data_IF_604535574089
#
_entry.id   IF_604535574089
#
_cell.length_a   1.000
_cell.length_b   1.000
_cell.length_c   1.000
_cell.angle_alpha   90.00
_cell.angle_beta   90.00
_cell.angle_gamma   90.00
#
_symmetry.space_group_name_H-M   'P 1'
#
loop_
_entity.id
_entity.type
_entity.pdbx_description
1 polymer ?
#
# COMPACT_ATOMS: atom_id res chain seq x y z
N UNK A 1 -8.63 -5.69 -1.30
CA UNK A 1 -7.97 -5.00 -1.75
C UNK A 1 -7.13 -4.65 -3.22
N UNK A 2 -7.51 -3.64 -4.15
CA UNK A 2 -6.50 -3.70 -5.26
C UNK A 2 -5.45 -2.98 -5.16
N UNK A 3 -4.17 -3.39 -5.33
CA UNK A 3 -3.45 -2.93 -5.35
C UNK A 3 -2.66 -2.37 -6.87
N UNK A 4 -2.81 -0.59 -7.26
CA UNK A 4 -2.14 -0.18 -8.49
C UNK A 4 -0.89 0.24 -8.29
N UNK A 5 0.29 -0.06 -8.81
CA UNK A 5 1.62 -0.06 -9.29
C UNK A 5 2.15 -0.31 -10.66
N UNK A 6 3.31 0.55 -10.94
CA UNK A 6 4.11 0.75 -11.80
C UNK A 6 4.74 -0.98 -12.10
N UNK A 7 5.55 -1.26 -10.76
CA UNK A 7 6.30 -2.24 -10.53
C UNK A 7 5.63 -3.32 -9.92
N UNK A 8 5.88 -4.61 -9.51
CA UNK A 8 5.16 -5.43 -9.01
C UNK A 8 6.15 -6.25 -8.03
N UNK A 9 5.41 -6.62 -6.76
CA UNK A 9 5.97 -6.99 -5.55
C UNK A 9 5.85 -8.50 -5.25
N UNK A 10 6.35 -9.03 -4.51
CA UNK A 10 5.76 -10.17 -4.15
C UNK A 10 4.50 -10.66 -3.45
N UNK A 11 3.63 -9.80 -2.98
CA UNK A 11 2.36 -9.89 -2.55
C UNK A 11 1.32 -9.36 -3.19
N UNK A 12 1.59 -8.63 -4.30
CA UNK A 12 0.70 -8.14 -5.40
C UNK A 12 0.02 -9.80 -6.42
N UNK A 13 0.55 -10.97 -6.03
CA UNK A 13 -0.08 -12.19 -6.54
C UNK A 13 -1.62 -12.70 -5.88
N UNK A 14 -1.34 -11.96 -4.30
CA UNK A 14 -2.86 -12.74 -3.58
C UNK A 14 -3.87 -11.81 -4.09
N UNK A 15 -3.62 -10.38 -4.69
CA UNK A 15 -5.01 -9.86 -4.88
C UNK A 15 -5.82 -10.44 -5.86
N UNK A 16 -5.46 -10.99 -6.70
CA UNK A 16 -6.21 -12.26 -7.18
C UNK A 16 -7.32 -12.74 -6.53
N UNK A 17 -7.14 -12.96 -5.04
CA UNK A 17 -7.88 -13.98 -4.12
C UNK A 17 -9.24 -12.99 -3.67
N UNK A 18 -8.71 -11.72 -4.31
CA UNK A 18 -9.35 -10.45 -2.74
C UNK A 18 -10.18 -10.38 -3.15
N UNK A 19 -11.33 -10.31 -2.13
CA UNK A 19 -12.48 -10.20 -2.21
C UNK A 19 -13.39 -8.83 -1.95
N UNK A 20 -12.43 -7.70 -1.54
CA UNK A 20 -13.12 -6.17 -1.72
C UNK A 20 -12.34 -5.38 -2.73
N UNK A 21 -13.02 -5.36 -3.65
CA UNK A 21 -12.19 -4.01 -5.00
C UNK A 21 -12.44 -2.96 -4.65
N UNK A 22 -13.16 -2.43 -3.39
CA UNK A 22 -13.19 -1.05 -3.34
C UNK A 22 -12.23 -0.08 -2.57
N UNK A 23 -11.48 -0.70 -1.80
CA UNK A 23 -10.16 -0.49 -1.45
C UNK A 23 -9.15 -0.60 -2.39
N UNK A 24 -8.75 0.74 -2.49
CA UNK A 24 -7.38 0.99 -3.47
C UNK A 24 -6.03 1.39 -2.80
N UNK A 25 -5.61 1.03 -3.05
CA UNK A 25 -3.73 1.08 -2.70
C UNK A 25 -3.04 1.41 -3.75
N UNK A 26 -2.88 2.68 -3.96
CA UNK A 26 -1.67 3.24 -5.04
C UNK A 26 -0.42 3.28 -4.69
N UNK A 27 0.59 2.47 -4.77
CA UNK A 27 1.49 2.16 -4.64
C UNK A 27 2.72 3.11 -5.66
N UNK A 28 3.18 4.50 -5.05
CA UNK A 28 3.77 5.07 -5.99
C UNK A 28 5.10 5.33 -5.08
N UNK A 29 5.95 4.97 -5.60
CA UNK A 29 7.42 5.34 -4.40
C UNK A 29 7.86 6.56 -4.67
N UNK A 30 8.38 7.10 -3.42
CA UNK A 30 9.11 8.48 -2.83
C UNK A 30 10.07 8.11 -2.39
N UNK A 31 11.11 8.94 -2.80
CA UNK A 31 12.34 8.95 -2.34
C UNK A 31 13.00 10.14 -1.76
N UNK A 32 12.98 10.50 -0.53
CA UNK A 32 13.76 11.67 0.58
C UNK A 32 14.84 11.33 1.00
N UNK A 33 16.02 12.26 0.28
CA UNK A 33 17.22 12.31 0.76
C UNK A 33 17.27 12.79 2.44
N UNK A 34 17.95 12.11 3.10
CA UNK A 34 18.02 13.07 4.75
C UNK A 34 19.45 13.47 5.25
N UNK A 35 19.92 14.10 4.94
CA UNK A 35 21.23 14.51 6.12
C UNK A 35 21.25 13.59 7.37
N UNK A 36 22.52 13.24 7.60
CA UNK A 36 23.15 12.42 8.81
C UNK A 36 22.57 13.26 9.59
N UNK A 37 22.44 14.19 10.52
CA UNK A 37 21.59 14.49 11.57
C UNK A 37 19.86 14.47 11.49
N UNK A 38 19.34 14.22 10.31
CA UNK A 38 17.77 14.15 10.46
C UNK A 38 17.32 12.46 10.40
N UNK A 39 18.15 11.43 10.38
CA UNK A 39 18.81 10.32 10.66
C UNK A 39 17.99 10.02 12.20
N UNK A 40 16.71 9.21 12.13
CA UNK A 40 15.87 9.27 13.19
C UNK A 40 16.13 7.68 13.91
N UNK A 41 16.51 6.92 13.11
CA UNK A 41 16.61 5.26 12.94
C UNK A 41 17.55 5.16 14.17
N UNK A 42 17.61 3.73 14.75
CA UNK A 42 18.90 2.77 15.19
C UNK A 42 19.62 3.16 14.40
N UNK A 43 21.10 3.28 14.31
CA UNK A 43 22.11 3.18 13.33
C UNK A 43 22.98 2.23 14.33
N UNK A 44 23.79 0.99 13.73
CA UNK A 44 25.32 0.82 13.66
C UNK A 44 26.16 2.06 13.72
N UNK A 45 26.34 2.49 14.53
CA UNK A 45 27.59 3.38 15.29
C UNK A 45 28.66 3.30 13.85
N UNK A 46 28.97 4.27 13.45
CA UNK A 46 30.20 3.65 12.66
C UNK A 46 31.46 4.38 13.29
N UNK A 47 31.69 3.19 13.43
CA UNK A 47 33.29 3.07 14.09
C UNK A 47 34.26 2.54 12.46
N UNK A 48 35.52 2.91 12.24
CA UNK A 48 36.10 2.97 11.26
C UNK A 48 35.80 1.66 10.99
N UNK A 49 35.50 1.20 9.06
CA UNK A 49 35.66 0.60 8.28
C UNK A 49 35.98 -0.73 9.05
N UNK A 50 35.34 -1.92 8.56
CA UNK A 50 35.43 -3.37 8.56
C UNK A 50 36.00 -3.16 7.10
N UNK A 51 37.23 -3.30 6.99
CA UNK A 51 38.32 -3.64 5.66
C UNK A 51 37.97 -4.46 4.81
N UNK A 52 37.05 -5.18 5.08
CA UNK A 52 37.05 -6.67 4.67
C UNK A 52 35.35 -6.68 4.10
N UNK A 53 34.23 -6.09 4.60
CA UNK A 53 32.74 -6.40 4.12
C UNK A 53 32.03 -4.52 4.70
N UNK A 54 31.43 -4.32 3.16
CA UNK A 54 30.89 -3.15 3.23
C UNK A 54 29.35 -3.62 3.97
N UNK A 55 28.52 -2.71 4.45
CA UNK A 55 27.69 -3.03 5.51
C UNK A 55 26.68 -1.86 5.05
N UNK A 56 25.41 -2.42 4.71
CA UNK A 56 24.82 -1.48 4.26
C UNK A 56 23.22 -2.02 4.70
N UNK A 57 23.02 -0.24 6.06
CA UNK A 57 21.89 -0.92 6.98
C UNK A 57 20.40 -0.49 6.31
N UNK A 58 19.68 -0.90 6.44
CA UNK A 58 18.02 -0.77 6.09
C UNK A 58 17.24 -0.81 7.13
N UNK A 59 16.32 -0.27 7.50
CA UNK A 59 15.34 -0.15 8.25
C UNK A 59 14.21 -0.94 7.50
N UNK A 60 12.90 -1.19 6.91
CA UNK A 60 11.76 -1.88 6.28
C UNK A 60 10.91 -1.64 7.81
N UNK A 61 10.23 0.00 7.40
CA UNK A 61 9.26 -0.13 7.99
C UNK A 61 7.86 -0.93 7.20
N UNK A 62 6.82 -1.71 7.89
CA UNK A 62 6.00 -2.48 7.35
C UNK A 62 4.88 -2.30 8.49
N UNK A 63 4.39 -1.79 8.31
CA UNK A 63 2.48 -1.70 8.95
C UNK A 63 2.28 -1.03 10.14
N UNK A 64 3.07 -0.14 10.36
CA UNK A 64 3.24 0.41 11.69
C UNK A 64 4.30 -0.10 12.91
N UNK A 65 5.17 -1.09 12.26
CA UNK A 65 6.30 -2.15 12.73
C UNK A 65 7.70 -1.36 12.03
N UNK A 66 8.65 -1.57 13.12
CA UNK A 66 10.32 -1.64 11.76
C UNK A 66 10.94 -2.81 12.56
N UNK A 67 11.47 -3.46 10.97
CA UNK A 67 12.65 -4.81 10.81
C UNK A 67 13.79 -3.85 10.31
N UNK A 68 14.87 -4.12 11.23
CA UNK A 68 16.15 -4.12 10.45
C UNK A 68 16.46 -4.97 9.91
N UNK A 69 17.34 -4.86 8.97
CA UNK A 69 17.71 -5.63 8.30
C UNK A 69 19.33 -4.89 7.57
N UNK A 70 20.21 -5.86 7.10
CA UNK A 70 22.07 -5.82 7.41
C UNK A 70 22.47 -5.98 5.98
N UNK A 71 22.28 -5.45 5.03
CA UNK A 71 22.64 -5.94 3.55
C UNK A 71 24.41 -6.31 3.70
N UNK A 72 25.18 -7.35 3.95
CA UNK A 72 26.39 -7.52 3.97
C UNK A 72 27.00 -8.06 2.40
N UNK A 73 27.90 -7.06 2.15
CA UNK A 73 28.36 -7.46 0.82
C UNK A 73 30.39 -7.82 1.20
N UNK A 74 30.41 -8.62 0.64
CA UNK A 74 32.01 -9.46 0.55
C UNK A 74 32.15 -9.74 -0.57
N UNK A 75 33.63 -10.50 -0.34
CA UNK A 75 34.13 -11.05 -1.95
C UNK A 75 34.98 -12.77 -1.49
N UNK A 76 34.70 -13.70 -2.26
CA UNK A 76 35.19 -15.17 -2.21
C UNK A 76 35.79 -14.75 -3.68
N UNK A 77 36.88 -15.59 -3.23
CA UNK A 77 38.02 -15.78 -4.65
C UNK A 77 37.18 -14.68 -6.26
N UNK A 78 37.54 -13.23 -5.39
CA UNK A 78 36.62 -12.29 -6.61
C UNK A 78 35.37 -12.48 -7.18
N UNK A 79 34.46 -13.29 -6.83
CA UNK A 79 33.36 -13.61 -6.67
C UNK A 79 32.67 -12.43 -5.51
N UNK A 80 31.52 -11.31 -6.12
CA UNK A 80 30.93 -10.72 -4.96
C UNK A 80 29.60 -11.10 -4.65
N UNK A 81 29.74 -11.34 -3.12
CA UNK A 81 28.74 -11.70 -2.55
C UNK A 81 27.71 -10.70 -1.19
N UNK A 82 26.13 -10.69 -1.96
CA UNK A 82 25.63 -10.03 -1.29
C UNK A 82 24.75 -10.92 -0.06
N UNK A 83 24.50 -11.09 1.34
CA UNK A 83 23.40 -11.62 1.80
C UNK A 83 22.69 -10.47 2.72
N UNK A 84 21.37 -10.51 2.44
CA UNK A 84 20.44 -9.59 3.25
C UNK A 84 20.05 -10.27 4.70
N UNK A 85 20.38 -9.92 6.15
CA UNK A 85 20.36 -10.73 7.54
C UNK A 85 19.61 -9.56 8.32
N UNK A 86 18.44 -10.59 8.65
CA UNK A 86 17.32 -10.23 9.60
C UNK A 86 17.77 -10.45 10.88
N UNK A 87 18.72 -11.63 11.43
CA UNK A 87 18.67 -11.64 12.84
C UNK A 87 20.37 -11.79 12.88
N UNK A 88 20.74 -12.16 14.38
CA UNK A 88 22.37 -12.02 14.43
C UNK A 88 22.60 -13.29 14.24
N UNK A 89 21.96 -14.59 14.27
CA UNK A 89 22.46 -16.05 13.87
C UNK A 89 22.92 -16.04 12.47
N UNK A 90 21.95 -15.11 11.51
CA UNK A 90 22.30 -14.72 10.31
C UNK A 90 23.66 -14.20 9.74
N UNK A 91 23.53 -13.10 10.82
CA UNK A 91 24.77 -12.30 10.84
C UNK A 91 26.31 -13.03 10.83
N UNK A 92 25.85 -14.24 11.92
CA UNK A 92 26.48 -15.17 12.69
C UNK A 92 27.44 -15.78 11.33
N UNK A 93 26.15 -16.83 10.61
CA UNK A 93 26.53 -17.67 9.74
C UNK A 93 27.25 -16.83 8.23
N UNK A 94 27.10 -15.51 7.84
CA UNK A 94 27.51 -15.14 7.23
C UNK A 94 29.28 -14.79 7.43
N UNK A 95 29.78 -14.33 8.62
CA UNK A 95 30.69 -14.36 8.96
C UNK A 95 31.32 -15.76 8.97
N UNK A 96 30.63 -17.11 9.31
CA UNK A 96 30.79 -17.93 9.32
C UNK A 96 31.44 -18.47 8.17
N UNK A 97 30.76 -18.36 7.30
CA UNK A 97 31.11 -18.68 5.88
C UNK A 97 32.07 -17.95 5.10
N UNK A 98 32.05 -16.81 5.06
CA UNK A 98 32.52 -15.51 4.43
C UNK A 98 33.85 -15.27 4.82
N UNK A 99 33.73 -15.06 6.30
CA UNK A 99 35.35 -14.28 6.68
C UNK A 99 36.31 -14.98 7.35
N UNK A 100 37.68 -14.68 7.11
CA UNK A 100 38.63 -15.17 6.69
C UNK A 100 38.70 -15.97 8.77
N UNK A 101 39.53 -16.67 9.19
CA UNK A 101 40.09 -17.08 10.62
C UNK A 101 40.18 -15.31 11.25
N UNK A 102 41.39 -14.30 11.01
CA UNK A 102 41.56 -13.43 11.61
C UNK A 102 40.29 -12.34 11.80
N UNK A 103 39.01 -12.56 10.77
CA UNK A 103 38.35 -11.77 11.10
C UNK A 103 37.02 -11.84 11.84
N UNK A 104 37.33 -13.51 11.77
CA UNK A 104 35.86 -14.34 12.72
C UNK A 104 36.76 -14.12 14.49
N UNK A 105 37.87 -13.85 14.30
CA UNK A 105 38.53 -13.71 15.84
C UNK A 105 38.53 -12.31 15.97
N UNK A 106 38.31 -11.44 15.67
CA UNK A 106 37.72 -10.02 15.62
C UNK A 106 36.70 -9.96 15.61
N UNK A 107 35.64 -10.55 15.19
CA UNK A 107 33.96 -10.39 15.45
C UNK A 107 33.59 -11.30 17.01
N UNK A 108 34.25 -12.65 17.46
CA UNK A 108 33.84 -12.85 18.20
C UNK A 108 34.46 -12.45 19.30
N UNK A 109 35.51 -11.59 18.85
CA UNK A 109 36.01 -10.96 20.48
C UNK A 109 37.82 -11.99 20.98
N UNK A 110 37.72 -12.68 19.89
CA UNK A 110 38.76 -13.96 20.89
C UNK A 110 40.19 -13.45 20.10
N UNK A 111 41.06 -12.26 21.10
CA UNK A 111 42.20 -12.15 21.19
C UNK A 111 43.12 -11.92 19.76
N UNK A 112 42.71 -10.62 19.56
CA UNK A 112 43.63 -10.17 18.27
C UNK A 112 44.87 -9.15 18.98
N UNK A 113 46.08 -9.27 18.20
CA UNK A 113 47.18 -8.86 18.62
C UNK A 113 46.83 -7.07 18.73
N UNK A 114 47.17 -6.37 20.04
CA UNK A 114 46.40 -5.08 20.26
C UNK A 114 46.12 -4.18 18.90
N UNK A 115 47.29 -3.66 18.09
CA UNK A 115 47.08 -2.90 17.01
C UNK A 115 45.88 -3.58 15.59
N UNK A 116 45.56 -4.96 15.86
CA UNK A 116 44.38 -5.01 15.21
C UNK A 116 43.35 -4.62 15.27
N UNK A 117 43.22 -4.94 17.05
CA UNK A 117 41.76 -4.48 17.26
C UNK A 117 40.63 -3.64 17.12
N UNK A 118 41.15 -2.84 16.58
CA UNK A 118 40.66 -1.44 16.78
C UNK A 118 39.70 -1.27 14.72
N UNK A 119 39.62 -2.43 13.79
CA UNK A 119 38.96 -1.65 12.77
C UNK A 119 37.60 -2.76 12.45
N UNK A 120 37.34 -3.82 13.11
CA UNK A 120 36.35 -4.37 12.75
C UNK A 120 35.15 -4.31 14.28
N UNK A 121 33.79 -4.16 13.53
CA UNK A 121 32.79 -4.36 14.07
C UNK A 121 32.56 -5.86 15.21
N UNK A 122 31.99 -5.43 16.41
CA UNK A 122 31.96 -7.07 17.03
C UNK A 122 30.63 -7.62 16.84
N UNK A 123 31.00 -8.82 17.14
CA UNK A 123 29.27 -9.79 17.22
C UNK A 123 28.35 -8.40 18.41
N UNK A 124 29.16 -8.26 19.32
CA UNK A 124 27.96 -7.64 20.22
C UNK A 124 27.61 -6.74 20.26
N UNK A 125 28.36 -5.73 19.13
CA UNK A 125 27.21 -4.24 18.47
C UNK A 125 26.57 -4.51 17.47
N UNK A 126 26.90 -5.82 16.32
CA UNK A 126 25.36 -5.72 15.62
C UNK A 126 24.42 -6.65 16.74
N UNK A 127 24.10 -7.29 17.88
CA UNK A 127 23.13 -7.54 18.98
C UNK A 127 22.54 -6.68 19.48
N UNK A 128 23.71 -5.66 19.86
CA UNK A 128 22.99 -4.37 20.35
C UNK A 128 22.19 -3.61 19.32
N UNK A 129 22.36 -3.23 18.38
CA UNK A 129 21.42 -2.93 17.10
C UNK A 129 20.44 -3.24 16.98
N UNK A 130 20.44 -4.95 16.78
CA UNK A 130 19.05 -5.66 16.44
C UNK A 130 17.62 -5.17 18.26
N UNK A 131 19.07 -5.62 19.17
CA UNK A 131 17.97 -5.18 20.12
C UNK A 131 17.47 -3.97 20.47
N UNK A 132 18.47 -3.17 19.97
CA UNK A 132 17.67 -1.46 19.92
C UNK A 132 16.64 -1.19 18.92
N UNK A 133 16.58 -2.02 18.11
CA UNK A 133 15.46 -1.85 16.96
C UNK A 133 14.29 -2.89 17.46
N UNK A 134 14.66 -3.88 18.49
CA UNK A 134 13.49 -4.16 18.68
C UNK A 134 12.31 -3.83 19.67
N UNK A 135 13.58 -2.94 20.58
CA UNK A 135 12.96 -1.51 21.77
C UNK A 135 12.26 -0.55 21.33
N UNK A 136 12.50 -0.33 19.94
CA UNK A 136 12.09 0.96 19.20
C UNK A 136 10.88 0.51 17.92
N UNK A 137 10.94 -1.05 18.11
CA UNK A 137 10.06 -1.38 17.22
C UNK A 137 8.37 -0.87 16.41
N UNK A 138 7.71 -0.29 17.72
CA UNK A 138 6.71 0.44 16.73
C UNK A 138 6.77 2.24 17.31
N UNK A 139 7.91 2.38 17.83
CA UNK A 139 8.00 4.32 18.12
C UNK A 139 7.86 4.93 16.96
N UNK A 140 7.78 4.15 15.66
CA UNK A 140 7.64 5.06 14.47
C UNK A 140 6.48 4.42 14.13
N UNK A 141 5.25 4.84 14.26
CA UNK A 141 3.93 4.25 14.12
C UNK A 141 3.43 5.61 13.72
N UNK A 142 3.75 6.89 14.38
CA UNK A 142 3.31 8.11 13.71
C UNK A 142 3.40 8.67 11.90
N UNK A 143 4.92 8.37 11.81
CA UNK A 143 5.71 8.19 10.62
C UNK A 143 4.52 7.14 9.36
N UNK A 144 4.10 6.41 9.94
CA UNK A 144 3.03 5.74 8.77
C UNK A 144 2.02 6.09 8.51
N UNK A 145 1.10 7.02 9.91
CA UNK A 145 0.42 7.55 9.50
C UNK A 145 0.09 9.14 9.05
N UNK A 146 1.24 9.98 8.89
CA UNK A 146 1.47 11.03 8.43
C UNK A 146 1.58 11.25 7.24
N UNK A 147 2.47 9.96 6.68
CA UNK A 147 2.78 9.71 5.10
C UNK A 147 1.46 8.46 4.75
N UNK A 148 0.43 8.34 5.41
CA UNK A 148 0.02 7.46 4.56
C UNK A 148 -0.10 6.16 3.76
N UNK A 149 1.31 5.30 4.26
CA UNK A 149 2.20 4.74 3.62
C UNK A 149 2.11 3.32 4.55
N UNK A 150 1.84 2.51 4.20
CA UNK A 150 2.16 1.08 4.96
C UNK A 150 3.63 0.78 4.71
N UNK A 151 4.38 0.89 3.99
CA UNK A 151 5.75 0.87 3.70
C UNK A 151 6.75 1.98 3.58
N UNK A 152 7.89 1.65 4.12
CA UNK A 152 9.00 2.01 3.80
C UNK A 152 10.16 1.47 4.29
N UNK A 153 11.23 1.77 3.21
CA UNK A 153 12.57 1.58 3.58
C UNK A 153 13.61 2.47 3.97
N UNK A 154 14.11 2.93 4.86
CA UNK A 154 15.40 3.80 5.68
C UNK A 154 16.57 2.80 5.27
N UNK A 155 17.27 3.65 4.17
CA UNK A 155 18.56 3.08 4.16
C UNK A 155 20.05 4.09 4.72
N UNK A 156 20.51 3.38 4.70
CA UNK A 156 21.80 4.40 5.28
C UNK A 156 22.78 3.25 5.14
N UNK A 157 24.28 4.22 4.07
CA UNK A 157 25.34 3.28 3.50
C UNK A 157 26.57 4.77 3.48
N UNK A 158 26.91 4.33 4.55
CA UNK A 158 28.59 5.60 4.70
C UNK A 158 28.26 6.75 4.75
N UNK A 159 28.30 7.87 3.22
CA UNK A 159 27.54 9.14 3.36
C UNK A 159 26.35 9.18 3.03
N UNK A 160 25.48 8.66 2.60
CA UNK A 160 24.03 8.72 2.25
C UNK A 160 22.77 8.07 2.89
N UNK A 161 22.25 8.74 3.14
CA UNK A 161 20.89 8.36 4.13
C UNK A 161 19.44 8.57 2.92
N UNK A 162 18.68 7.54 3.02
CA UNK A 162 17.59 8.45 2.26
C UNK A 162 16.45 7.20 2.98
N UNK A 163 15.61 7.83 2.58
CA UNK A 163 13.65 6.82 3.07
C UNK A 163 13.16 7.20 1.51
N UNK A 164 12.81 5.41 1.36
CA UNK A 164 12.28 5.17 0.03
C UNK A 164 10.68 4.47 0.77
N UNK A 165 9.21 5.68 0.50
CA UNK A 165 8.35 5.45 0.84
C UNK A 165 7.68 4.40 -0.29
N UNK A 166 6.64 3.71 0.06
CA UNK A 166 5.84 3.09 -0.77
C UNK A 166 6.89 1.84 -1.52
N UNK A 167 8.41 1.78 -1.24
CA UNK A 167 9.43 0.75 -1.82
C UNK A 167 8.79 -0.39 -1.92
N UNK A 168 9.98 -1.43 -3.19
CA UNK A 168 9.56 -2.48 -3.05
C UNK A 168 10.32 -3.43 -2.01
N UNK A 169 9.86 -4.50 -1.17
CA UNK A 169 9.92 -4.82 -0.12
C UNK A 169 10.94 -6.18 -1.04
N UNK A 170 10.10 -6.81 -2.24
CA UNK A 170 11.12 -8.08 -2.72
C UNK A 170 13.07 -7.64 -2.98
N UNK A 171 13.60 -6.45 -2.93
CA UNK A 171 15.14 -6.22 -3.10
C UNK A 171 15.77 -6.79 -1.69
N UNK A 172 14.54 -6.60 -0.49
CA UNK A 172 15.32 -6.67 0.60
C UNK A 172 15.27 -8.14 1.09
N UNK A 173 14.96 -9.25 0.15
CA UNK A 173 14.02 -10.55 1.01
C UNK A 173 13.28 -11.04 1.81
N UNK A 174 12.38 -9.59 2.39
CA UNK A 174 11.34 -9.08 3.23
C UNK A 174 10.37 -10.16 3.23
N UNK A 175 10.70 -11.50 1.82
CA UNK A 175 9.40 -12.30 1.87
C UNK A 175 9.70 -13.67 3.33
N UNK A 176 11.37 -13.61 3.34
CA UNK A 176 11.67 -14.40 4.81
C UNK A 176 10.89 -14.14 5.77
N UNK A 177 10.47 -12.79 5.94
CA UNK A 177 9.76 -12.25 7.55
C UNK A 177 8.30 -12.64 6.84
N UNK A 178 7.96 -12.00 6.21
CA UNK A 178 6.30 -11.95 5.69
C UNK A 178 6.04 -12.98 4.64
N UNK A 179 5.16 -14.01 4.71
CA UNK A 179 4.63 -14.84 3.33
C UNK A 179 3.84 -13.93 2.61
N UNK A 180 3.65 -14.22 1.19
CA UNK A 180 2.58 -13.06 -0.08
C UNK A 180 1.25 -12.53 1.00
N UNK A 181 0.76 -13.63 1.77
CA UNK A 181 -0.53 -14.15 2.05
C UNK A 181 -0.19 -12.94 3.30
N UNK A 182 0.20 -12.94 4.25
CA UNK A 182 0.37 -12.32 5.29
C UNK A 182 0.63 -10.68 5.10
N UNK A 183 2.07 -10.44 4.45
CA UNK A 183 1.68 -9.44 3.94
C UNK A 183 1.03 -8.67 3.22
N UNK A 184 0.16 -9.48 2.27
CA UNK A 184 -1.26 -8.40 1.70
C UNK A 184 -2.38 -8.51 2.81
N UNK A 185 -2.33 -9.27 3.88
CA UNK A 185 -3.09 -8.94 4.98
C UNK A 185 -2.92 -7.91 5.71
N UNK A 186 -1.89 -7.66 5.98
CA UNK A 186 -1.34 -6.61 6.89
C UNK A 186 -1.56 -5.24 6.34
N UNK A 187 -1.10 -5.11 5.28
CA UNK A 187 -1.36 -4.16 4.23
C UNK A 187 -2.66 -3.49 4.05
N UNK A 188 -3.91 -4.53 3.72
CA UNK A 188 -4.95 -4.80 4.22
C UNK A 188 -5.74 -3.95 5.27
N UNK A 189 -4.97 -4.67 6.67
CA UNK A 189 -5.55 -3.87 7.57
C UNK A 189 -5.35 -2.86 7.79
N UNK A 190 -4.03 -2.18 7.70
CA UNK A 190 -3.29 -1.07 7.63
C UNK A 190 -4.25 -0.41 7.01
N UNK A 191 -4.46 0.21 6.10
CA UNK A 191 -4.73 0.82 4.70
C UNK A 191 -6.70 0.54 5.20
N UNK A 192 -7.10 -0.36 5.71
CA UNK A 192 -8.50 -0.14 6.26
C UNK A 192 -8.91 0.57 7.74
N UNK A 193 -7.73 0.54 8.39
CA UNK A 193 -7.93 1.60 9.19
C UNK A 193 -7.41 2.60 9.32
N UNK A 194 -6.89 3.26 8.05
CA UNK A 194 -6.50 4.91 7.92
C UNK A 194 -7.94 5.04 7.66
N UNK A 195 -8.74 6.00 8.38
CA UNK A 195 -9.98 7.22 7.86
C UNK A 195 -10.07 7.17 7.03
N UNK A 196 -10.63 6.70 5.72
CA UNK A 196 -10.72 7.48 4.45
C UNK A 196 -11.61 8.89 4.59
N UNK A 197 -11.18 10.02 4.02
CA UNK A 197 -11.80 11.12 3.88
C UNK A 197 -13.69 10.61 3.43
N UNK A 198 -14.59 11.31 4.16
CA UNK A 198 -15.70 10.57 3.53
C UNK A 198 -15.86 11.34 2.27
N UNK A 199 -16.03 9.75 1.10
CA UNK A 199 -16.42 10.70 -0.30
C UNK A 199 -17.18 11.86 -0.01
N UNK A 200 -16.79 12.87 -0.64
CA UNK A 200 -17.79 14.23 -1.04
C UNK A 200 -19.30 13.47 -1.06
N UNK A 201 -20.26 13.97 -0.36
CA UNK A 201 -21.37 13.64 -1.04
C UNK A 201 -21.79 13.91 -2.13
N UNK A 202 -22.57 13.63 -3.62
CA UNK A 202 -22.18 14.28 -4.73
C UNK A 202 -23.69 15.01 -4.44
N UNK A 203 -22.87 15.98 -5.02
CA UNK A 203 -24.23 17.63 -4.34
C UNK A 203 -25.29 17.09 -5.70
N UNK A 204 -26.41 16.04 -5.50
CA UNK A 204 -27.19 16.29 -6.07
C UNK A 204 -28.27 17.25 -6.20
N UNK A 205 -28.56 17.51 -7.55
CA UNK A 205 -29.39 18.65 -7.99
C UNK A 205 -30.84 18.53 -7.11
N UNK A 206 -31.29 19.47 -7.16
CA UNK A 206 -32.77 19.36 -6.51
C UNK A 206 -33.80 18.72 -7.64
N UNK A 207 -33.66 18.46 -8.98
CA UNK A 207 -34.60 18.15 -9.84
C UNK A 207 -34.43 16.51 -9.29
N UNK A 208 -32.66 16.14 -9.61
CA UNK A 208 -32.51 14.35 -8.99
C UNK A 208 -33.44 13.93 -7.68
N UNK A 209 -33.15 14.56 -7.02
CA UNK A 209 -34.37 14.29 -5.41
C UNK A 209 -35.24 14.22 -5.55
N UNK A 210 -35.77 15.36 -6.54
CA UNK A 210 -36.96 15.43 -6.83
C UNK A 210 -37.94 14.09 -7.26
N UNK A 211 -37.04 14.00 -8.74
CA UNK A 211 -37.49 12.72 -9.47
C UNK A 211 -36.98 11.11 -8.27
N UNK A 212 -36.06 10.93 -7.92
CA UNK A 212 -35.19 10.14 -6.51
C UNK A 212 -36.66 9.40 -5.52
N UNK A 213 -37.54 10.69 -5.45
CA UNK A 213 -38.78 10.76 -4.45
C UNK A 213 -40.11 10.16 -5.56
N UNK A 214 -40.20 10.07 -6.71
CA UNK A 214 -40.81 9.82 -7.58
C UNK A 214 -41.71 10.62 -7.98
N UNK A 215 -41.48 12.62 -7.40
CA UNK A 215 -42.37 13.01 -8.03
C UNK A 215 -42.08 13.44 -9.63
N UNK A 216 -42.94 13.37 -10.20
CA UNK A 216 -43.47 13.93 -12.04
C UNK A 216 -43.05 15.56 -11.67
N UNK A 217 -42.83 16.32 -12.53
CA UNK A 217 -43.86 17.39 -12.69
C UNK A 217 -44.91 17.72 -12.41
N UNK A 218 -45.99 16.63 -12.38
CA UNK A 218 -47.29 16.90 -12.19
C UNK A 218 -47.95 16.15 -10.92
N UNK A 219 -46.69 15.40 -9.94
CA UNK A 219 -47.25 14.81 -8.59
C UNK A 219 -48.59 15.88 -7.68
N UNK A 220 -48.27 17.11 -8.23
CA UNK A 220 -49.33 18.00 -7.49
C UNK A 220 -49.86 18.69 -8.34
N UNK A 221 -50.41 18.39 -9.36
CA UNK A 221 -50.84 19.15 -10.34
C UNK A 221 -51.52 18.25 -11.66
N UNK A 222 -52.87 18.56 -11.67
CA UNK A 222 -53.76 17.63 -12.75
C UNK A 222 -53.12 18.32 -14.76
N UNK A 223 -52.38 16.82 -15.14
CA UNK A 223 -52.32 17.45 -16.80
C UNK A 223 -53.44 17.87 -16.99
N UNK A 224 -52.46 19.03 -17.75
CA UNK A 224 -53.22 19.73 -18.67
C UNK A 224 -53.45 19.03 -19.97
N UNK A 225 -54.94 18.72 -20.41
CA UNK A 225 -55.93 17.61 -21.09
C UNK A 225 -56.65 16.40 -20.54
N UNK A 226 -56.50 16.49 -19.45
CA UNK A 226 -57.25 15.21 -18.56
C UNK A 226 -58.19 15.54 -17.80
N UNK A 227 -58.92 16.55 -18.42
CA UNK A 227 -60.41 17.34 -18.36
C UNK A 227 -61.36 15.61 -18.14
N UNK A 228 -61.88 15.37 -16.87
CA UNK A 228 -62.76 14.07 -17.06
C UNK A 228 -64.16 14.13 -17.63
N UNK A 229 -64.35 14.34 -19.06
CA UNK A 229 -65.37 14.74 -19.77
C UNK A 229 -65.27 13.35 -21.03
N UNK A 230 -64.15 12.33 -20.69
CA UNK A 230 -64.35 11.30 -21.42
C UNK A 230 -64.85 9.94 -21.13
N UNK A 231 -65.26 10.12 -20.49
CA UNK A 231 -65.93 8.72 -19.47
C UNK A 231 -67.30 8.50 -19.54
N UNK A 232 -67.96 9.20 -19.99
CA UNK A 232 -69.66 9.12 -20.12
C UNK A 232 -69.83 8.98 -21.77
N UNK A 233 -69.29 9.21 -22.73
CA UNK A 233 -69.86 9.06 -23.99
C UNK A 233 -69.49 7.28 -24.70
N UNK A 234 -69.33 6.63 -24.06
CA UNK A 234 -68.70 4.95 -24.69
C UNK A 234 -69.67 4.40 -24.24
N UNK A 235 -70.78 4.26 -23.49
CA UNK A 235 -71.52 3.73 -22.59
C UNK A 235 -73.24 3.63 -23.48
N UNK A 236 -73.35 4.40 -24.03
CA UNK A 236 -74.48 4.26 -24.96
C UNK A 236 -74.08 4.23 -26.72
N UNK A 237 -73.82 3.41 -27.07
CA UNK A 237 -73.91 2.91 -28.44
C UNK A 237 -73.40 1.23 -28.67
N UNK A 238 -73.81 0.44 -27.37
CA UNK A 238 -73.92 -0.77 -27.31
C UNK A 238 -75.50 -1.36 -27.50
N UNK A 239 -76.29 -0.82 -27.84
CA UNK A 239 -77.47 -1.54 -27.84
C UNK A 239 -78.42 -0.59 -29.16
N UNK A 240 -78.61 -1.00 -30.43
CA UNK A 240 -79.32 -1.56 -31.48
C UNK A 240 -78.48 -2.01 -32.29
N UNK A 241 -78.36 -2.94 -32.51
CA UNK A 241 -78.50 -3.89 -33.91
C UNK A 241 -79.21 -3.49 -34.89
N UNK A 242 -79.22 -2.31 -36.01
CA UNK A 242 -80.09 -3.32 -37.27
C UNK A 242 -79.80 -2.31 -38.50
N UNK A 243 -79.55 -2.38 -39.34
CA UNK A 243 -79.95 -1.82 -40.54
C UNK A 243 -79.16 -0.67 -41.30
N UNK A 244 -78.17 -0.73 -42.27
CA UNK A 244 -78.08 -0.54 -43.74
C UNK A 244 -77.68 1.09 -43.73
N UNK A 245 -76.57 0.90 -44.77
CA UNK A 245 -76.55 1.57 -45.49
C UNK A 245 -76.45 3.68 -45.29
N UNK A 246 -74.50 3.94 -45.45
CA UNK A 246 -74.54 4.81 -46.29
C UNK A 246 -73.09 5.65 -45.96
N UNK A 247 -72.05 4.72 -46.61
CA UNK A 247 -71.01 5.23 -47.12
C UNK A 247 -71.45 6.45 -47.88
N UNK A 248 -70.97 8.04 -47.85
CA UNK A 248 -71.05 8.87 -49.08
C UNK A 248 -70.87 9.71 -48.46
N UNK A 249 -69.68 10.45 -48.93
CA UNK A 249 -69.53 11.59 -49.25
C UNK A 249 -69.66 13.24 -47.98
N UNK A 250 -68.31 13.15 -47.25
CA UNK A 250 -68.13 14.82 -46.97
C UNK A 250 -66.51 15.18 -46.42
N UNK A 251 -66.06 15.03 -47.87
CA UNK A 251 -64.94 15.92 -47.98
C UNK A 251 -65.12 17.30 -48.83
N UNK A 252 -65.32 18.66 -47.26
CA UNK A 252 -65.65 19.80 -47.89
C UNK A 252 -64.47 20.65 -47.26
N UNK A 253 -63.31 21.19 -47.80
CA UNK A 253 -62.36 22.21 -47.40
C UNK A 253 -62.93 23.42 -47.31
N UNK A 254 -63.22 23.97 -46.49
CA UNK A 254 -63.20 25.67 -46.32
C UNK A 254 -61.93 26.12 -45.01
N UNK A 255 -61.09 26.31 -45.07
CA UNK A 255 -60.56 27.72 -45.97
C UNK A 255 -59.97 28.63 -44.71
#
# INVERSE_FOLDING_TARGET
MRIIAMKKDYYDCVQAHGQDQTLIYVRTPEEVQLKQKEWTFPSLYSSWWFVFMEITQHIVGFCGKIYPALEMHGYVRNTPISKVCFTIEEVDAFVGEYADRSQKDSYYGKSGRRWWRGYGKRRSEFAKFFEHCEKKRESYAEMFQEKHCPIFVATISNRNSKIIYNALLRPYDFVRIFDPYSAFQEIFMFMSSMAMPEKEMPVVSNELKIQKRGFDKWSFSKEPGNSFYSFWIFHICKLNNSITSCCALFNLTLG
#
